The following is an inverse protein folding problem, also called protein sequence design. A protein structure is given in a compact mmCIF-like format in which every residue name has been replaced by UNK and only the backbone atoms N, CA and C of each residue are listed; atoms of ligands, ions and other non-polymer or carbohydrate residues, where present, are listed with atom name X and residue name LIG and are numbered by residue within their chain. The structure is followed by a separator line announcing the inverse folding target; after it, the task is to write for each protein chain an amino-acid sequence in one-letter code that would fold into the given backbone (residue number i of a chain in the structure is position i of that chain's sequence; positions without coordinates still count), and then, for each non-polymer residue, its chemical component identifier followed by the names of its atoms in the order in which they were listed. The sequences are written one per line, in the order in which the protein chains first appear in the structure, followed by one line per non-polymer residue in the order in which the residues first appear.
data_IF_138407034580
#
_entry.id   IF_138407034580
#
_cell.length_a   1.000
_cell.length_b   1.000
_cell.length_c   1.000
_cell.angle_alpha   90.00
_cell.angle_beta   90.00
_cell.angle_gamma   90.00
#
_symmetry.space_group_name_H-M   'P 1'
#
loop_
_entity.id
_entity.type
_entity.pdbx_description
1 polymer ?
#
# COMPACT_ATOMS: atom_id res chain seq x y z
N UNK A 1 18.84 4.14 10.22
CA UNK A 1 18.59 3.56 9.02
C UNK A 1 18.97 4.74 8.14
N UNK A 2 19.53 4.76 7.27
CA UNK A 2 19.54 6.07 5.99
C UNK A 2 18.48 5.79 5.57
N UNK A 3 17.46 6.78 5.34
CA UNK A 3 16.51 6.96 4.51
C UNK A 3 17.28 6.99 2.92
N UNK A 4 16.56 5.66 2.30
CA UNK A 4 16.59 5.69 0.81
C UNK A 4 15.71 5.81 -0.19
N UNK A 5 15.91 6.54 -0.93
CA UNK A 5 14.30 6.63 -2.66
C UNK A 5 14.54 5.29 -3.14
N UNK A 6 13.63 4.88 -3.39
CA UNK A 6 13.10 3.77 -4.30
C UNK A 6 13.77 3.95 -6.05
N UNK A 7 14.05 3.27 -6.69
CA UNK A 7 14.74 2.96 -7.98
C UNK A 7 13.29 3.77 -8.76
N UNK A 8 13.38 4.52 -9.65
CA UNK A 8 11.99 4.89 -10.59
C UNK A 8 11.41 3.92 -11.41
N UNK A 9 12.57 2.55 -12.20
CA UNK A 9 12.25 1.58 -12.25
C UNK A 9 11.43 0.63 -11.73
N UNK A 10 11.05 0.94 -10.41
CA UNK A 10 10.18 -0.25 -10.11
C UNK A 10 8.72 0.43 -10.26
N UNK A 11 8.17 1.44 -10.56
CA UNK A 11 7.39 2.37 -10.70
C UNK A 11 6.79 1.63 -12.31
N UNK A 12 5.30 1.39 -12.18
CA UNK A 12 4.56 1.22 -13.40
C UNK A 12 4.59 2.33 -14.23
N UNK A 13 5.07 3.11 -14.33
CA UNK A 13 4.99 4.47 -14.75
C UNK A 13 4.24 4.32 -16.54
N UNK A 14 3.20 4.82 -16.71
CA UNK A 14 3.02 4.76 -18.26
C UNK A 14 3.79 5.72 -19.06
N UNK A 15 4.79 5.93 -19.18
CA UNK A 15 5.63 6.92 -19.79
C UNK A 15 4.86 7.66 -21.08
N UNK A 16 4.29 6.91 -21.74
CA UNK A 16 3.90 7.85 -23.21
C UNK A 16 2.94 8.42 -23.13
N UNK A 17 1.97 7.75 -22.22
CA UNK A 17 0.35 8.39 -21.63
C UNK A 17 0.99 9.66 -21.25
N UNK A 18 1.89 9.48 -19.65
CA UNK A 18 2.37 10.57 -19.11
C UNK A 18 2.75 12.02 -20.06
N UNK A 19 4.02 11.35 -21.12
CA UNK A 19 4.54 12.58 -21.46
C UNK A 19 3.61 13.03 -22.78
N UNK A 20 2.14 12.45 -23.19
CA UNK A 20 1.24 12.72 -23.58
C UNK A 20 0.08 13.53 -23.60
N UNK A 21 0.46 13.53 -22.16
CA UNK A 21 -0.18 14.57 -21.09
C UNK A 21 -2.13 13.89 -21.04
N UNK A 22 -1.88 12.78 -21.48
CA UNK A 22 -3.24 11.93 -21.30
C UNK A 22 -3.86 11.69 -20.03
N UNK A 23 -3.35 12.18 -19.03
CA UNK A 23 -3.74 11.86 -17.48
C UNK A 23 -3.97 13.38 -16.79
N UNK A 24 -3.39 14.56 -17.26
CA UNK A 24 -3.54 15.23 -17.00
C UNK A 24 -4.52 16.34 -17.35
N UNK A 25 -5.09 17.19 -16.57
CA UNK A 25 -5.76 18.11 -16.64
C UNK A 25 -5.40 19.06 -17.80
N UNK A 26 -6.54 19.60 -18.61
CA UNK A 26 -6.67 19.83 -20.10
C UNK A 26 -5.95 21.77 -20.14
N UNK A 27 -6.49 22.01 -18.80
CA UNK A 27 -5.39 23.40 -18.16
C UNK A 27 -4.10 23.47 -18.58
N UNK A 28 -3.48 22.88 -17.78
CA UNK A 28 -2.14 22.46 -17.87
C UNK A 28 -1.50 21.93 -19.20
N UNK A 29 -1.91 21.12 -19.64
CA UNK A 29 -1.79 21.08 -20.76
C UNK A 29 -2.01 22.44 -22.01
N UNK A 30 -2.79 22.87 -21.62
CA UNK A 30 -2.74 24.22 -22.07
C UNK A 30 -1.65 25.77 -21.61
N UNK A 31 -1.80 25.47 -20.07
CA UNK A 31 -0.51 26.23 -19.73
C UNK A 31 0.92 26.12 -20.69
N UNK A 32 1.45 24.73 -21.04
CA UNK A 32 2.64 24.32 -21.96
C UNK A 32 2.36 24.63 -23.17
N UNK A 33 1.27 24.83 -23.77
CA UNK A 33 1.04 24.97 -24.85
C UNK A 33 1.01 26.84 -25.44
N UNK A 34 -0.09 27.44 -24.23
CA UNK A 34 0.46 28.73 -24.49
C UNK A 34 1.63 29.26 -23.91
N UNK A 35 2.68 28.61 -23.27
CA UNK A 35 4.01 29.57 -22.47
C UNK A 35 5.16 28.68 -24.23
N UNK A 36 4.73 27.89 -25.04
CA UNK A 36 5.58 27.30 -26.21
C UNK A 36 5.28 28.32 -27.12
N UNK A 37 3.99 28.72 -27.37
CA UNK A 37 3.36 29.53 -28.89
C UNK A 37 3.74 30.82 -28.52
N UNK A 38 3.98 31.41 -27.09
CA UNK A 38 4.53 32.52 -26.72
C UNK A 38 5.76 32.53 -26.80
N UNK A 39 6.44 31.59 -27.05
CA UNK A 39 7.83 31.81 -26.47
C UNK A 39 8.66 32.01 -25.24
N UNK A 40 7.83 31.88 -23.91
CA UNK A 40 7.92 32.42 -22.61
C UNK A 40 8.56 31.12 -22.15
N UNK A 41 9.87 31.08 -22.05
CA UNK A 41 10.39 30.58 -21.11
C UNK A 41 10.82 31.44 -19.80
N UNK A 42 10.81 30.83 -18.85
CA UNK A 42 10.64 31.79 -17.19
C UNK A 42 11.04 30.21 -16.36
N UNK A 43 12.38 30.73 -15.27
CA UNK A 43 12.38 29.70 -13.96
C UNK A 43 11.48 29.90 -13.26
N UNK A 44 10.34 29.09 -12.72
CA UNK A 44 8.99 29.20 -11.41
C UNK A 44 10.01 28.16 -10.32
N UNK A 45 9.98 28.50 -8.98
CA UNK A 45 10.04 27.95 -7.83
C UNK A 45 8.25 27.39 -7.56
N UNK A 46 8.15 25.81 -7.94
CA UNK A 46 6.94 24.93 -7.85
C UNK A 46 6.97 24.54 -6.48
N UNK A 47 6.08 25.07 -5.29
CA UNK A 47 5.86 24.18 -4.35
C UNK A 47 5.04 22.90 -4.00
N UNK A 48 4.71 22.39 -3.53
CA UNK A 48 3.61 20.99 -3.23
C UNK A 48 3.51 20.98 -1.78
N UNK A 49 2.24 20.84 -1.24
CA UNK A 49 2.21 21.37 0.33
C UNK A 49 0.58 20.05 0.30
N UNK A 50 0.72 19.42 1.56
CA UNK A 50 -0.93 18.74 2.48
C UNK A 50 -1.59 19.89 3.33
N UNK A 51 -2.96 19.48 3.01
CA UNK A 51 -3.95 20.47 3.43
C UNK A 51 -4.57 20.05 5.16
N UNK A 52 -3.54 19.14 5.54
CA UNK A 52 -3.54 19.08 6.51
C UNK A 52 -2.60 17.92 7.68
N UNK A 53 -2.26 18.17 8.77
CA UNK A 53 -0.72 17.45 9.06
C UNK A 53 -1.17 15.20 8.62
N UNK A 54 0.24 15.08 8.03
CA UNK A 54 0.35 14.00 7.55
C UNK A 54 1.40 12.90 7.51
N UNK A 55 1.49 11.90 7.51
CA UNK A 55 2.58 11.33 6.78
C UNK A 55 2.66 11.04 5.35
N UNK A 56 3.71 11.33 4.89
CA UNK A 56 3.97 11.60 3.70
C UNK A 56 4.56 10.59 2.98
N UNK A 57 3.98 10.04 2.13
CA UNK A 57 4.43 8.71 1.29
C UNK A 57 3.71 9.24 -0.66
N UNK A 58 4.58 8.69 -1.29
CA UNK A 58 4.17 9.42 -2.76
C UNK A 58 5.38 10.12 -3.66
N UNK A 59 6.17 10.52 -2.95
CA UNK A 59 7.26 11.00 -3.17
C UNK A 59 8.23 10.19 -4.32
N UNK A 60 8.59 9.01 -3.59
CA UNK A 60 9.97 8.29 -4.62
C UNK A 60 8.85 7.96 -5.96
N UNK A 61 7.13 7.96 -5.96
CA UNK A 61 7.07 7.52 -7.69
C UNK A 61 6.36 9.05 -8.14
N UNK A 62 6.17 10.20 -7.26
CA UNK A 62 6.21 11.53 -8.18
C UNK A 62 7.72 11.52 -8.98
N UNK A 63 9.00 10.79 -8.12
CA UNK A 63 10.14 11.53 -8.47
C UNK A 63 10.30 10.50 -9.91
N UNK A 64 10.27 9.70 -9.57
CA UNK A 64 10.12 8.43 -10.87
C UNK A 64 9.14 9.28 -11.96
N UNK A 65 7.68 9.87 -12.08
CA UNK A 65 7.23 10.51 -12.68
C UNK A 65 7.84 11.89 -13.04
N UNK A 66 8.56 12.19 -12.76
CA UNK A 66 9.41 14.02 -13.03
C UNK A 66 10.53 13.05 -13.97
N UNK A 67 11.16 11.98 -13.48
CA UNK A 67 12.25 11.54 -14.14
C UNK A 67 12.24 11.36 -15.98
N UNK A 68 10.85 10.45 -15.63
CA UNK A 68 10.68 10.02 -16.67
C UNK A 68 9.35 11.25 -18.13
N UNK A 69 8.98 11.43 -17.26
CA UNK A 69 7.67 12.90 -17.99
C UNK A 69 8.76 14.34 -18.07
N UNK A 70 9.74 14.61 -17.42
CA UNK A 70 9.96 16.42 -17.47
C UNK A 70 10.65 15.92 -19.38
N UNK A 71 10.61 16.85 -20.17
CA UNK A 71 10.42 17.17 -21.48
C UNK A 71 9.51 17.87 -22.25
N UNK A 72 10.06 17.68 -23.78
CA UNK A 72 9.09 17.77 -24.54
C UNK A 72 8.95 17.02 -25.69
N UNK A 73 7.89 16.95 -27.01
CA UNK A 73 8.78 16.40 -27.91
C UNK A 73 9.19 17.08 -28.97
N UNK A 74 10.36 17.11 -29.84
CA UNK A 74 10.54 17.62 -30.57
C UNK A 74 10.08 18.33 -32.23
N UNK A 75 8.36 17.33 -31.96
CA UNK A 75 7.43 17.26 -33.30
C UNK A 75 6.34 16.87 -32.83
N UNK A 76 5.40 17.58 -32.01
CA UNK A 76 4.16 17.65 -31.45
C UNK A 76 3.34 17.10 -31.96
N UNK A 77 3.34 17.60 -33.30
CA UNK A 77 2.45 17.20 -34.40
C UNK A 77 2.52 15.49 -35.00
N UNK A 78 3.51 14.99 -35.02
CA UNK A 78 4.00 14.03 -35.46
C UNK A 78 3.63 12.80 -34.33
N UNK A 79 4.27 13.48 -33.37
CA UNK A 79 4.05 12.54 -31.78
C UNK A 79 2.91 12.43 -31.26
N UNK A 80 1.82 13.51 -31.80
CA UNK A 80 0.51 12.88 -31.31
C UNK A 80 -0.09 12.21 -32.26
N UNK A 81 0.00 11.94 -33.47
CA UNK A 81 0.12 11.14 -34.44
C UNK A 81 -0.05 9.95 -34.07
N UNK A 82 1.70 9.39 -33.90
CA UNK A 82 2.48 8.42 -33.28
C UNK A 82 1.29 8.06 -32.15
N UNK A 83 1.19 8.81 -31.03
CA UNK A 83 0.62 8.26 -29.77
C UNK A 83 -1.18 7.77 -29.87
N UNK A 84 -1.77 8.62 -31.08
CA UNK A 84 -3.23 8.18 -31.34
C UNK A 84 -3.39 6.66 -32.15
N UNK A 85 -2.10 6.36 -32.93
CA UNK A 85 -2.15 5.36 -33.50
C UNK A 85 -1.41 4.51 -32.23
N UNK A 86 -0.98 4.02 -31.15
CA UNK A 86 -0.59 3.53 -30.17
C UNK A 86 -1.71 3.18 -29.28
N UNK A 87 -2.35 4.29 -29.40
CA UNK A 87 -4.07 3.94 -28.62
C UNK A 87 -4.77 2.93 -29.40
N UNK A 88 -4.86 3.46 -30.78
CA UNK A 88 -5.29 2.28 -31.63
C UNK A 88 -5.00 1.16 -31.64
N UNK A 89 -3.78 0.68 -31.65
CA UNK A 89 -3.08 -0.76 -31.95
C UNK A 89 -3.07 -1.22 -30.35
N UNK A 90 -3.30 -0.33 -29.13
CA UNK A 90 -3.82 -1.14 -27.97
C UNK A 90 -5.18 -2.10 -27.70
N UNK A 91 -5.90 -1.38 -28.58
CA UNK A 91 -7.82 -1.75 -28.23
C UNK A 91 -7.35 -2.83 -29.86
N UNK A 92 -6.82 -2.91 -30.93
CA UNK A 92 -6.73 -4.26 -31.75
C UNK A 92 -6.12 -5.34 -30.55
N UNK A 93 -4.52 -5.11 -29.83
CA UNK A 93 -4.11 -6.07 -29.06
C UNK A 93 -5.07 -6.85 -28.19
N UNK A 94 -5.91 -5.71 -27.79
CA UNK A 94 -6.90 -6.24 -26.39
C UNK A 94 -7.92 -7.42 -27.27
N UNK A 95 -8.21 -6.62 -28.57
CA UNK A 95 -9.77 -7.58 -29.71
C UNK A 95 -8.56 -9.17 -29.39
N UNK A 96 -7.27 -8.93 -30.26
CA UNK A 96 -6.62 -10.39 -30.64
C UNK A 96 -6.58 -11.47 -29.11
N UNK A 97 -6.16 -10.60 -27.89
CA UNK A 97 -6.30 -11.31 -26.97
C UNK A 97 -7.49 -11.79 -26.43
N UNK A 98 -8.70 -11.35 -26.69
CA UNK A 98 -9.97 -11.77 -26.43
C UNK A 98 -10.12 -13.30 -27.46
N UNK A 99 -9.69 -13.16 -28.65
CA UNK A 99 -10.21 -14.13 -29.86
C UNK A 99 -8.72 -14.98 -29.59
N UNK A 100 -8.16 -14.87 -28.87
CA UNK A 100 -6.73 -16.17 -28.30
C UNK A 100 -6.06 -16.07 -29.50
N UNK A 101 -6.03 -15.17 -30.44
CA UNK A 101 -5.06 -14.66 -31.99
C UNK A 101 -3.55 -14.38 -31.60
N UNK A 102 -2.90 -15.59 -31.07
CA UNK A 102 -1.55 -15.60 -30.94
C UNK A 102 -0.97 -14.78 -32.30
N UNK A 103 -1.20 -14.88 -33.63
CA UNK A 103 -0.07 -14.02 -34.62
C UNK A 103 -0.70 -12.76 -34.32
N UNK A 104 -2.13 -12.50 -34.74
CA UNK A 104 -2.02 -11.07 -34.51
C UNK A 104 -1.12 -10.31 -33.01
N UNK A 105 -1.45 -10.99 -31.81
CA UNK A 105 -0.77 -10.78 -30.67
C UNK A 105 0.85 -10.08 -30.97
N UNK A 106 1.44 -11.19 -31.75
CA UNK A 106 2.85 -10.67 -31.91
C UNK A 106 3.15 -9.87 -32.45
N UNK A 107 2.55 -9.70 -33.61
CA UNK A 107 2.43 -8.64 -34.91
C UNK A 107 2.10 -7.31 -34.36
N UNK A 108 0.65 -6.85 -33.57
CA UNK A 108 0.57 -6.15 -32.98
C UNK A 108 1.39 -5.80 -31.65
N UNK A 109 1.81 -6.25 -31.16
CA UNK A 109 2.60 -6.01 -29.82
C UNK A 109 4.36 -5.58 -30.42
N UNK A 110 4.42 -6.40 -31.64
CA UNK A 110 5.98 -5.63 -32.19
C UNK A 110 5.72 -4.56 -32.87
N UNK A 111 4.45 -4.23 -33.35
CA UNK A 111 4.41 -2.79 -34.09
C UNK A 111 3.92 -1.76 -33.29
N UNK A 112 3.80 -1.90 -31.87
CA UNK A 112 3.03 -1.13 -30.88
C UNK A 112 4.60 -0.91 -30.58
N UNK A 113 5.32 -1.90 -30.38
CA UNK A 113 7.45 -1.29 -29.72
C UNK A 113 7.44 -0.28 -30.64
N UNK A 114 7.57 -0.66 -31.89
CA UNK A 114 8.01 0.41 -32.98
C UNK A 114 7.25 1.81 -33.04
N UNK A 115 6.36 1.38 -32.84
CA UNK A 115 5.52 3.06 -33.05
C UNK A 115 6.13 4.07 -31.22
N UNK A 116 6.38 3.11 -30.44
CA UNK A 116 6.92 3.56 -29.13
C UNK A 116 8.10 3.92 -29.33
N UNK A 117 9.15 3.76 -29.79
CA UNK A 117 10.02 3.39 -30.12
C UNK A 117 10.23 5.04 -31.03
N UNK A 118 9.76 4.68 -32.10
CA UNK A 118 9.63 6.69 -33.20
C UNK A 118 8.91 7.35 -32.24
N UNK A 119 7.96 7.61 -31.19
CA UNK A 119 7.97 8.24 -30.16
C UNK A 119 8.78 9.08 -29.14
N UNK A 120 9.35 7.74 -29.07
CA UNK A 120 10.84 7.85 -27.87
C UNK A 120 11.81 8.80 -28.44
N UNK A 121 11.92 8.83 -30.04
CA UNK A 121 13.31 8.84 -30.74
C UNK A 121 12.80 10.45 -30.96
N UNK A 122 11.71 11.11 -30.40
CA UNK A 122 10.95 12.57 -30.51
C UNK A 122 11.28 13.59 -28.88
N UNK A 123 11.09 12.36 -28.17
CA UNK A 123 11.13 13.10 -26.78
C UNK A 123 12.47 13.70 -26.70
N UNK A 124 12.48 15.18 -26.27
CA UNK A 124 13.82 15.49 -25.93
C UNK A 124 13.65 15.80 -23.96
N UNK A 125 14.46 15.07 -23.21
CA UNK A 125 14.35 14.91 -21.73
C UNK A 125 14.98 15.81 -21.50
N UNK A 126 14.71 16.93 -20.43
CA UNK A 126 14.99 17.95 -19.65
C UNK A 126 15.26 17.57 -18.22
N UNK A 127 15.24 16.56 -17.66
CA UNK A 127 15.33 15.99 -16.42
C UNK A 127 16.72 16.20 -15.67
N UNK A 128 17.54 16.85 -16.36
CA UNK A 128 18.63 17.07 -15.53
C UNK A 128 18.92 18.42 -15.29
N UNK A 129 18.03 19.47 -15.94
CA UNK A 129 17.63 20.96 -16.01
C UNK A 129 16.78 21.37 -14.92
N UNK A 130 16.00 20.33 -14.01
CA UNK A 130 15.14 20.71 -12.69
C UNK A 130 16.31 20.49 -11.71
N UNK A 131 15.77 21.55 -10.90
CA UNK A 131 16.34 21.01 -8.90
C UNK A 131 15.31 21.07 -8.34
N UNK A 132 15.09 19.52 -8.19
CA UNK A 132 14.23 18.94 -6.96
C UNK A 132 14.64 18.73 -5.62
N UNK A 133 14.14 19.43 -5.00
CA UNK A 133 13.88 18.95 -3.32
C UNK A 133 12.77 18.80 -2.73
N UNK A 134 12.84 17.48 -1.91
CA UNK A 134 11.71 16.82 -1.20
C UNK A 134 12.20 16.52 -0.06
N UNK A 135 11.13 15.96 0.76
CA UNK A 135 11.07 15.11 1.98
C UNK A 135 11.09 13.42 1.17
N UNK A 136 11.09 12.74 2.11
CA UNK A 136 11.39 11.23 2.05
C UNK A 136 10.13 10.46 2.24
N UNK A 137 9.64 9.64 1.83
CA UNK A 137 8.56 9.06 2.47
C UNK A 137 8.52 8.06 3.52
N UNK A 138 7.59 8.55 4.51
CA UNK A 138 7.89 8.03 5.68
C UNK A 138 7.72 9.40 6.92
N UNK A 139 8.53 10.58 5.92
CA UNK A 139 7.84 11.79 6.88
C UNK A 139 6.90 12.06 7.33
N UNK A 140 6.74 12.71 8.34
CA UNK A 140 5.68 13.73 8.98
C UNK A 140 5.57 15.47 8.37
N UNK A 141 4.63 15.85 7.76
CA UNK A 141 4.36 17.13 7.57
C UNK A 141 3.33 17.50 8.07
N UNK A 142 3.45 19.27 8.21
CA UNK A 142 2.06 19.79 9.10
C UNK A 142 1.07 20.43 7.79
N UNK A 143 0.03 21.04 8.11
CA UNK A 143 -0.83 21.60 7.39
C UNK A 143 0.13 22.95 6.87
N UNK A 144 -0.29 22.49 4.81
CA UNK A 144 0.91 23.85 4.39
C UNK A 144 2.27 23.74 4.76
N UNK A 145 2.66 23.04 4.59
CA UNK A 145 4.46 22.87 5.28
C UNK A 145 4.92 22.26 3.86
N UNK A 146 5.89 23.04 2.98
CA UNK A 146 6.27 22.46 1.54
C UNK A 146 6.79 20.88 2.25
N UNK A 147 6.50 19.96 1.11
CA UNK A 147 6.98 18.92 0.85
C UNK A 147 8.10 18.24 -0.32
N UNK A 148 7.57 18.61 -1.13
CA UNK A 148 8.27 18.81 -2.47
C UNK A 148 8.68 20.32 -2.92
N UNK A 149 9.74 20.47 -3.53
CA UNK A 149 9.76 21.35 -4.84
C UNK A 149 10.29 20.90 -6.29
N UNK A 150 9.95 22.14 -7.31
CA UNK A 150 10.64 21.38 -8.73
C UNK A 150 10.58 22.78 -9.05
N UNK A 151 12.26 23.47 -8.93
CA UNK A 151 12.81 24.14 -9.76
C UNK A 151 13.08 24.26 -11.40
N UNK A 152 12.59 24.98 -12.29
CA UNK A 152 12.85 25.37 -13.57
C UNK A 152 11.83 25.68 -14.43
N UNK A 153 11.81 25.24 -15.85
CA UNK A 153 10.81 25.53 -16.74
C UNK A 153 9.39 25.18 -16.80
N UNK A 154 8.56 25.61 -16.55
CA UNK A 154 7.30 24.85 -16.47
C UNK A 154 6.87 24.15 -17.79
N UNK A 155 7.54 24.78 -18.77
CA UNK A 155 7.05 23.81 -20.19
C UNK A 155 6.88 22.79 -20.19
N UNK A 156 8.56 22.15 -19.18
CA UNK A 156 9.13 20.68 -18.96
C UNK A 156 8.18 19.56 -18.39
N UNK A 157 7.25 20.41 -17.49
CA UNK A 157 6.60 19.37 -15.65
C UNK A 157 5.81 19.79 -15.25
N UNK A 158 5.19 21.13 -16.34
CA UNK A 158 3.90 22.03 -15.71
C UNK A 158 2.67 21.34 -15.90
N UNK A 159 2.70 20.27 -16.67
CA UNK A 159 1.61 19.54 -17.64
C UNK A 159 1.64 18.32 -16.57
N UNK A 160 2.50 17.78 -15.86
CA UNK A 160 2.60 16.53 -14.93
C UNK A 160 1.78 17.09 -13.47
N UNK A 161 1.37 17.98 -13.00
CA UNK A 161 0.97 18.13 -11.79
C UNK A 161 -0.42 17.34 -11.35
N UNK A 162 -1.03 17.30 -12.44
CA UNK A 162 -2.37 16.45 -11.74
C UNK A 162 -2.21 14.92 -11.54
N UNK A 163 -0.77 14.32 -11.91
CA UNK A 163 -0.84 13.36 -11.89
C UNK A 163 0.18 12.89 -10.76
N UNK A 164 1.05 13.93 -10.10
CA UNK A 164 2.36 14.44 -9.60
C UNK A 164 1.08 14.59 -8.27
N UNK A 165 0.19 15.31 -7.98
CA UNK A 165 -0.82 15.57 -6.67
C UNK A 165 -1.66 13.66 -6.37
N UNK A 166 -1.86 13.88 -7.32
CA UNK A 166 -2.82 12.29 -7.86
C UNK A 166 -1.58 11.40 -6.74
N UNK A 167 -0.64 10.86 -7.19
CA UNK A 167 0.10 9.89 -6.85
C UNK A 167 0.92 9.87 -4.83
N UNK A 168 1.27 11.08 -4.50
CA UNK A 168 1.10 11.81 -3.21
C UNK A 168 0.28 11.59 -2.39
N UNK A 169 -1.01 12.45 -3.12
CA UNK A 169 -2.86 12.45 -2.31
C UNK A 169 -3.22 10.95 -1.25
N UNK A 170 -3.05 9.77 -2.72
CA UNK A 170 -3.30 8.58 -2.62
C UNK A 170 -2.50 7.93 -1.12
N UNK A 171 -1.10 8.09 -2.08
CA UNK A 171 0.08 7.51 -0.77
C UNK A 171 -0.02 7.99 0.39
N UNK A 172 -0.28 9.29 0.74
CA UNK A 172 -0.20 10.09 1.98
C UNK A 172 -1.12 9.57 2.59
N UNK A 173 -2.64 9.41 1.98
CA UNK A 173 -3.92 9.15 2.75
C UNK A 173 -4.04 8.02 3.20
N UNK A 174 -3.17 6.75 2.53
CA UNK A 174 -3.04 5.36 3.23
C UNK A 174 -2.24 5.46 4.38
N UNK A 175 -1.18 6.33 4.13
CA UNK A 175 -0.08 6.12 5.28
C UNK A 175 -0.58 6.91 6.53
N UNK A 176 -0.93 7.93 5.93
CA UNK A 176 -1.69 8.71 7.48
C UNK A 176 -2.34 7.77 8.40
N UNK A 177 -3.33 7.36 7.53
CA UNK A 177 -4.26 6.63 8.32
C UNK A 177 -3.91 5.15 8.98
N UNK A 178 -2.78 4.72 8.34
CA UNK A 178 -1.98 3.36 9.06
C UNK A 178 -1.31 3.96 10.22
N UNK A 179 -0.57 5.01 9.97
CA UNK A 179 0.11 5.23 11.13
C UNK A 179 -0.95 6.05 12.32
N UNK A 180 -1.87 5.85 12.16
CA UNK A 180 -2.86 6.21 13.12
C UNK A 180 -3.04 4.74 14.25
N UNK A 181 -2.88 4.01 13.53
CA UNK A 181 -3.40 2.62 14.11
C UNK A 181 -2.07 2.18 14.73
N UNK A 182 -1.04 2.46 13.66
CA UNK A 182 0.37 1.88 14.32
C UNK A 182 0.99 2.44 15.74
N UNK A 183 0.18 3.64 16.05
CA UNK A 183 0.73 4.68 16.81
C UNK A 183 -0.74 4.12 17.85
N UNK A 184 -1.74 3.75 17.77
CA UNK A 184 -2.32 3.29 18.84
C UNK A 184 -2.35 2.11 19.57
N UNK A 185 -1.21 1.06 18.78
CA UNK A 185 -0.74 -0.52 18.59
C UNK A 185 0.35 -0.34 19.70
N UNK A 186 0.83 0.53 20.11
CA UNK A 186 1.45 0.98 21.09
C UNK A 186 3.18 0.05 20.90
N UNK A 187 3.16 -0.55 19.84
CA UNK A 187 4.61 -1.36 19.45
C UNK A 187 4.09 -2.42 19.02
N UNK A 188 2.58 -2.89 19.16
CA UNK A 188 1.78 -4.46 18.94
C UNK A 188 1.96 -4.78 17.14
N UNK A 189 1.81 -5.44 16.70
CA UNK A 189 2.02 -5.67 14.91
C UNK A 189 0.48 -5.35 14.45
N UNK A 190 0.71 -4.70 13.05
CA UNK A 190 -0.56 -4.24 12.22
C UNK A 190 -0.54 -4.78 10.84
N UNK A 191 -1.42 -5.50 11.21
CA UNK A 191 -1.83 -6.42 9.51
C UNK A 191 -2.54 -5.75 8.35
N UNK A 192 -1.74 -5.15 7.41
CA UNK A 192 -2.54 -4.71 6.18
C UNK A 192 -3.96 -5.32 5.43
N UNK A 193 -4.93 -5.49 6.04
CA UNK A 193 -6.15 -6.58 5.19
C UNK A 193 -7.00 -5.33 4.76
N UNK A 194 -6.18 -3.95 3.48
CA UNK A 194 -7.34 -3.50 3.19
C UNK A 194 -7.42 -3.37 1.43
N UNK A 195 -6.69 -4.48 0.93
CA UNK A 195 -6.82 -4.39 -0.38
C UNK A 195 -8.06 -4.68 -1.31
N UNK A 196 -9.21 -5.17 -0.48
CA UNK A 196 -10.73 -5.68 -1.19
C UNK A 196 -11.75 -4.13 -0.89
N UNK A 197 -10.94 -3.22 -0.50
CA UNK A 197 -11.92 -1.74 -0.22
C UNK A 197 -11.66 -0.84 -1.30
N UNK A 198 -11.13 -1.21 -2.02
CA UNK A 198 -10.47 -0.02 -3.10
C UNK A 198 -10.11 -0.71 -4.41
N UNK A 199 -10.24 -0.29 -5.54
CA UNK A 199 -9.56 -0.52 -6.99
C UNK A 199 -8.42 -0.82 -7.12
N UNK A 200 -8.35 -2.44 -7.45
CA UNK A 200 -7.14 -3.29 -7.25
C UNK A 200 -6.26 -3.03 -7.62
N UNK A 201 -5.93 -2.02 -9.05
CA UNK A 201 -4.59 -1.45 -9.53
C UNK A 201 -3.78 -0.08 -8.59
N UNK A 202 -4.50 0.18 -6.86
CA UNK A 202 -3.98 0.76 -6.18
C UNK A 202 -3.22 0.25 -5.15
N UNK A 203 -3.27 -1.18 -4.94
CA UNK A 203 -2.74 -2.05 -4.34
C UNK A 203 -1.12 -2.40 -4.08
N UNK A 204 -0.22 -1.96 -4.82
CA UNK A 204 1.25 -1.65 -4.72
C UNK A 204 1.54 -0.31 -3.81
N UNK A 205 1.03 0.40 -4.43
CA UNK A 205 1.21 1.76 -3.74
C UNK A 205 0.36 1.81 -2.66
N UNK A 206 -0.74 1.45 -2.13
CA UNK A 206 -1.20 1.39 -1.23
C UNK A 206 -0.35 0.68 0.31
N UNK A 207 0.19 -0.54 -0.39
CA UNK A 207 1.09 -1.56 0.41
C UNK A 207 2.05 -1.08 0.49
N UNK A 208 2.65 0.02 0.01
CA UNK A 208 4.07 0.33 0.03
C UNK A 208 3.65 2.18 1.35
N UNK A 209 2.93 2.66 0.74
CA UNK A 209 2.05 3.64 2.08
C UNK A 209 2.33 2.66 3.40
N UNK A 210 1.50 1.87 4.05
CA UNK A 210 1.40 1.28 5.07
C UNK A 210 2.46 0.17 5.20
N UNK A 211 3.60 0.29 4.47
CA UNK A 211 4.93 -0.64 4.73
C UNK A 211 5.69 1.38 5.69
N UNK A 212 5.98 1.80 4.81
CA UNK A 212 6.36 3.23 5.43
C UNK A 212 5.82 3.42 6.58
N UNK A 213 4.68 3.71 6.90
CA UNK A 213 3.77 3.94 7.90
C UNK A 213 3.98 3.23 9.23
N UNK A 214 4.68 2.35 8.85
CA UNK A 214 4.59 1.40 9.62
C UNK A 214 4.09 -0.04 10.41
N UNK A 215 3.02 -0.87 9.06
CA UNK A 215 2.60 -1.94 9.59
C UNK A 215 3.56 -3.00 8.96
N UNK A 216 3.29 -4.33 9.54
CA UNK A 216 4.52 -5.08 9.73
C UNK A 216 4.10 -5.79 8.64
N UNK A 217 2.76 -6.21 8.10
CA UNK A 217 2.85 -7.13 6.77
C UNK A 217 1.57 -6.60 5.97
N UNK A 218 0.80 -7.30 4.61
CA UNK A 218 0.07 -6.58 3.72
C UNK A 218 -0.70 -8.49 3.43
N UNK A 219 -1.90 -8.03 2.81
CA UNK A 219 -2.16 -9.06 2.03
C UNK A 219 -2.48 -9.50 1.14
N UNK A 220 -2.00 -9.57 0.48
CA UNK A 220 -1.92 -9.75 -1.21
C UNK A 220 0.13 -9.24 -1.85
N UNK A 221 0.55 -10.22 -2.52
CA UNK A 221 1.58 -10.07 -3.06
C UNK A 221 2.05 -8.91 -3.82
N UNK A 222 0.25 -7.81 -5.02
CA UNK A 222 0.36 -7.25 -5.10
C UNK A 222 0.66 -6.11 -4.45
N UNK A 223 0.43 -5.58 -2.79
CA UNK A 223 0.43 -4.91 -2.02
C UNK A 223 1.96 -5.23 -1.80
N UNK A 224 2.69 -6.18 -2.09
CA UNK A 224 4.81 -6.33 -1.73
C UNK A 224 5.21 -5.80 -3.01
N UNK A 225 4.28 -5.56 -4.72
CA UNK A 225 4.73 -5.20 -5.54
C UNK A 225 6.32 -4.29 -5.41
N UNK A 226 6.21 -3.49 -4.68
CA UNK A 226 7.52 -2.10 -4.68
C UNK A 226 8.85 -2.77 -3.91
N UNK A 227 8.62 -4.18 -3.19
CA UNK A 227 9.61 -4.19 -2.00
C UNK A 227 10.01 -5.99 -2.00
N UNK A 228 9.29 -6.65 -2.96
CA UNK A 228 9.15 -8.03 -2.96
C UNK A 228 9.00 -8.98 -1.70
N UNK A 229 8.19 -8.51 -0.86
CA UNK A 229 8.10 -9.73 0.31
C UNK A 229 7.63 -10.15 -0.05
N UNK A 230 6.71 -12.07 0.55
CA UNK A 230 5.70 -12.45 0.57
C UNK A 230 4.57 -11.56 1.13
N UNK A 231 3.32 -11.85 0.76
CA UNK A 231 2.28 -11.30 1.68
C UNK A 231 1.86 -12.43 2.96
N UNK A 232 0.99 -11.72 3.88
CA UNK A 232 1.22 -12.59 4.69
C UNK A 232 -0.85 -13.07 4.84
N UNK A 233 -1.14 -14.11 4.91
CA UNK A 233 -2.26 -14.62 4.82
C UNK A 233 -2.65 -15.48 6.33
N UNK A 234 -4.28 -15.63 6.28
CA UNK A 234 -5.04 -16.40 7.15
C UNK A 234 -5.39 -17.24 6.44
N UNK A 235 -6.12 -18.75 7.20
CA UNK A 235 -7.05 -19.29 7.02
C UNK A 235 -8.12 -18.36 6.35
N UNK A 236 -9.10 -18.13 5.47
CA UNK A 236 -10.03 -17.28 4.74
C UNK A 236 -11.52 -18.60 5.22
N UNK A 237 -12.38 -17.87 5.48
CA UNK A 237 -14.19 -18.44 6.21
C UNK A 237 -14.27 -19.21 4.96
N UNK A 238 -14.03 -19.48 3.52
CA UNK A 238 -14.53 -19.85 2.20
C UNK A 238 -13.61 -20.95 2.79
N UNK A 239 -12.31 -21.19 2.93
CA UNK A 239 -11.98 -22.65 3.35
C UNK A 239 -12.69 -23.67 4.33
N UNK A 240 -13.32 -22.64 4.94
CA UNK A 240 -13.82 -23.16 6.66
C UNK A 240 -15.57 -23.84 5.82
N UNK A 241 -15.61 -22.80 4.80
CA UNK A 241 -17.10 -23.42 4.20
C UNK A 241 -16.80 -24.78 3.53
N UNK A 242 -15.68 -24.92 2.76
CA UNK A 242 -15.75 -26.08 1.84
C UNK A 242 -15.47 -26.91 2.55
N UNK A 243 -15.36 -27.35 3.80
CA UNK A 243 -14.81 -28.56 4.82
C UNK A 243 -16.15 -28.29 5.88
N UNK A 244 -17.24 -27.86 5.29
CA UNK A 244 -18.62 -28.18 5.88
C UNK A 244 -18.74 -27.48 7.00
N UNK A 245 -18.30 -26.46 7.55
CA UNK A 245 -17.74 -25.64 8.86
C UNK A 245 -16.93 -26.18 9.99
N UNK A 246 -16.15 -27.24 9.07
CA UNK A 246 -15.18 -27.84 9.90
C UNK A 246 -14.32 -26.88 9.97
N UNK A 247 -13.83 -25.83 11.10
CA UNK A 247 -12.55 -25.32 11.08
C UNK A 247 -11.32 -26.26 11.46
N UNK A 248 -10.67 -26.54 12.40
CA UNK A 248 -9.95 -27.68 12.41
C UNK A 248 -9.55 -28.72 11.45
N UNK A 249 -10.73 -29.16 10.84
CA UNK A 249 -10.42 -29.49 9.34
C UNK A 249 -9.66 -29.09 8.18
N UNK A 250 -10.21 -27.95 8.10
CA UNK A 250 -9.82 -26.73 7.19
C UNK A 250 -8.15 -26.42 7.83
N UNK A 251 -8.10 -26.40 8.87
CA UNK A 251 -6.58 -25.79 9.38
C UNK A 251 -5.61 -26.70 9.28
N UNK A 252 -6.16 -28.38 9.11
CA UNK A 252 -5.24 -29.46 9.14
C UNK A 252 -4.73 -29.95 7.57
N UNK A 253 -6.09 -29.26 6.88
CA UNK A 253 -5.88 -29.32 5.14
C UNK A 253 -4.93 -28.62 4.92
N UNK A 254 -4.92 -27.01 5.54
CA UNK A 254 -4.14 -25.95 4.79
C UNK A 254 -2.73 -26.23 5.56
N UNK A 255 -2.52 -26.97 6.63
CA UNK A 255 -1.12 -27.67 7.56
C UNK A 255 -0.53 -28.19 6.15
N UNK A 256 -1.16 -29.08 5.93
CA UNK A 256 -0.99 -30.44 5.08
C UNK A 256 -0.42 -29.67 3.74
N UNK A 257 -0.82 -28.69 2.72
CA UNK A 257 -0.40 -28.57 1.68
C UNK A 257 0.58 -26.93 1.63
N UNK A 258 0.10 -26.02 2.69
CA UNK A 258 0.58 -24.77 2.47
C UNK A 258 2.53 -24.83 3.01
N UNK A 259 3.21 -23.97 2.09
CA UNK A 259 4.77 -23.69 2.13
C UNK A 259 5.02 -23.95 4.33
N UNK A 260 6.45 -24.14 4.33
CA UNK A 260 6.48 -24.34 5.74
C UNK A 260 7.08 -23.12 6.51
N UNK A 261 7.11 -22.32 5.47
CA UNK A 261 7.34 -20.68 5.82
C UNK A 261 6.07 -19.78 6.23
N UNK A 262 5.22 -20.54 5.86
CA UNK A 262 3.87 -19.61 6.45
C UNK A 262 3.58 -19.76 7.89
N UNK A 263 3.20 -18.35 9.32
CA UNK A 263 2.69 -18.93 9.87
C UNK A 263 0.69 -19.70 9.94
N UNK A 264 0.50 -20.41 10.72
CA UNK A 264 -0.67 -20.58 10.31
C UNK A 264 -1.49 -19.95 11.52
N UNK A 265 -2.55 -19.31 10.78
CA UNK A 265 -3.33 -18.33 11.47
C UNK A 265 -5.15 -18.78 11.21
N UNK A 266 -5.40 -19.42 12.27
CA UNK A 266 -7.00 -20.45 12.38
C UNK A 266 -8.00 -18.84 12.40
N UNK A 267 -9.04 -18.91 11.44
CA UNK A 267 -10.00 -18.51 11.89
C UNK A 267 -11.09 -19.22 12.73
N UNK A 268 -11.66 -18.60 13.77
CA UNK A 268 -12.27 -19.63 15.11
C UNK A 268 -13.54 -18.74 15.31
N UNK A 269 -14.07 -17.80 14.61
CA UNK A 269 -15.38 -17.29 14.65
C UNK A 269 -16.47 -17.76 13.79
N UNK A 270 -16.63 -18.96 12.98
CA UNK A 270 -17.35 -19.67 12.50
C UNK A 270 -18.58 -20.08 13.19
N UNK A 271 -18.35 -20.67 14.33
CA UNK A 271 -19.61 -21.44 15.29
C UNK A 271 -20.23 -20.26 16.11
N UNK A 272 -19.58 -19.09 15.87
CA UNK A 272 -20.07 -18.06 17.21
C UNK A 272 -19.12 -18.83 18.79
N UNK A 273 -18.71 -19.20 18.57
CA UNK A 273 -17.74 -19.85 19.35
C UNK A 273 -16.22 -20.06 19.64
N UNK A 274 -15.10 -18.88 19.92
CA UNK A 274 -14.07 -18.56 19.35
C UNK A 274 -13.64 -19.66 20.28
N UNK A 275 -13.75 -19.74 21.52
CA UNK A 275 -12.73 -20.31 23.05
C UNK A 275 -13.24 -21.88 22.52
N UNK A 276 -13.85 -22.37 22.34
CA UNK A 276 -14.98 -23.85 21.62
C UNK A 276 -14.26 -24.31 20.27
N UNK A 277 -14.01 -23.51 19.41
CA UNK A 277 -13.27 -23.49 18.31
C UNK A 277 -11.98 -23.51 18.64
N UNK A 278 -11.55 -22.65 19.13
CA UNK A 278 -9.88 -23.04 19.42
C UNK A 278 -8.97 -24.22 20.24
N UNK A 279 -9.81 -24.79 20.80
CA UNK A 279 -10.04 -26.08 21.94
C UNK A 279 -9.87 -27.41 20.72
N UNK A 280 -10.46 -27.16 19.66
CA UNK A 280 -11.14 -28.38 18.96
C UNK A 280 -9.75 -28.62 17.93
N UNK A 281 -9.45 -27.00 16.93
CA UNK A 281 -8.18 -27.17 16.41
C UNK A 281 -7.09 -27.53 17.05
N UNK A 282 -6.79 -27.00 18.53
CA UNK A 282 -5.59 -27.78 18.99
C UNK A 282 -5.66 -28.81 19.56
N UNK A 283 -6.81 -29.15 19.57
CA UNK A 283 -7.25 -31.13 20.16
C UNK A 283 -6.83 -31.70 18.85
N UNK A 284 -7.29 -32.07 17.59
CA UNK A 284 -7.12 -31.72 16.12
C UNK A 284 -5.79 -31.84 15.74
N UNK A 285 -5.04 -30.69 16.10
CA UNK A 285 -3.88 -30.37 15.52
C UNK A 285 -2.96 -31.37 16.22
N UNK A 286 -2.90 -31.76 17.82
CA UNK A 286 -2.28 -32.39 18.37
C UNK A 286 -2.48 -34.01 18.26
N UNK A 287 -3.83 -34.29 18.11
CA UNK A 287 -3.63 -35.51 17.39
C UNK A 287 -3.15 -35.87 15.96
N UNK A 288 -2.87 -35.08 15.24
CA UNK A 288 -2.66 -35.27 13.64
C UNK A 288 -1.13 -35.51 14.00
N UNK A 289 -0.56 -34.54 14.66
CA UNK A 289 1.01 -34.61 14.71
C UNK A 289 1.49 -35.86 15.43
N UNK A 290 0.68 -36.14 16.80
CA UNK A 290 1.49 -37.07 17.95
C UNK A 290 0.54 -38.38 17.73
N UNK A 291 -0.53 -38.83 17.60
CA UNK A 291 -1.19 -39.61 16.80
C UNK A 291 -2.29 -39.96 18.50
N UNK A 292 -2.15 -39.15 19.18
CA UNK A 292 -2.26 -39.09 20.61
C UNK A 292 -4.04 -38.48 20.71
N UNK A 293 -4.32 -39.21 21.86
CA UNK A 293 -5.84 -38.16 22.23
C UNK A 293 -5.01 -36.61 23.16
N UNK A 294 -5.80 -35.52 22.67
CA UNK A 294 -5.77 -34.41 23.31
C UNK A 294 -6.99 -34.05 24.41
N UNK A 295 -6.52 -34.45 25.53
CA UNK A 295 -7.89 -33.80 26.94
C UNK A 295 -7.32 -32.58 27.73
N UNK A 296 -8.19 -31.54 27.29
CA UNK A 296 -8.00 -30.01 27.81
C UNK A 296 -7.61 -30.45 28.91
N UNK A 297 -6.71 -29.38 29.78
CA UNK A 297 -6.05 -28.53 30.98
C UNK A 297 -5.41 -30.70 31.40
N UNK A 298 -5.07 -31.56 31.04
CA UNK A 298 -4.21 -32.25 31.03
C UNK A 298 -3.43 -32.75 30.02
N UNK A 299 -3.39 -32.68 28.78
CA UNK A 299 -2.46 -32.67 28.04
C UNK A 299 -1.95 -31.45 27.44
N UNK A 300 -0.05 -31.33 27.56
CA UNK A 300 0.33 -30.17 27.10
C UNK A 300 0.10 -29.84 25.20
N UNK A 301 -0.44 -28.68 25.08
CA UNK A 301 -0.67 -28.24 23.99
C UNK A 301 0.83 -27.52 23.45
N UNK A 302 1.98 -27.49 24.16
CA UNK A 302 3.52 -26.89 23.34
C UNK A 302 3.77 -27.55 21.96
N UNK A 303 3.71 -28.86 21.93
CA UNK A 303 4.26 -29.52 20.59
C UNK A 303 3.33 -28.61 19.06
N UNK A 304 2.20 -28.33 19.60
CA UNK A 304 1.65 -27.90 18.55
C UNK A 304 1.27 -26.03 18.75
N UNK A 305 1.98 -25.61 19.23
CA UNK A 305 1.75 -23.99 19.27
C UNK A 305 3.08 -23.79 18.96
N UNK A 306 2.95 -22.87 17.95
CA UNK A 306 4.52 -21.93 17.32
C UNK A 306 4.39 -21.81 15.89
N UNK A 307 5.68 -21.04 15.53
CA UNK A 307 5.69 -20.62 13.87
C UNK A 307 6.19 -21.75 13.23
N UNK A 308 5.36 -22.26 12.02
CA UNK A 308 5.34 -23.00 10.52
C UNK A 308 4.65 -24.62 10.82
N UNK A 309 4.99 -25.16 9.75
CA UNK A 309 4.50 -26.25 9.91
C UNK A 309 4.39 -27.39 10.77
N UNK A 310 3.30 -27.53 10.58
CA UNK A 310 2.79 -28.51 12.02
C UNK A 310 2.19 -27.74 13.58
N UNK A 311 2.22 -26.49 13.51
CA UNK A 311 1.97 -25.84 14.50
C UNK A 311 0.71 -24.45 14.50
N UNK A 312 0.23 -24.44 15.37
CA UNK A 312 -0.85 -23.60 15.31
C UNK A 312 0.12 -22.25 15.95
N UNK A 313 0.39 -21.21 14.99
CA UNK A 313 0.76 -20.10 15.41
C UNK A 313 0.02 -18.91 16.22
N UNK A 314 -1.72 -19.01 15.61
CA UNK A 314 -1.90 -18.17 16.47
C UNK A 314 -3.64 -18.56 15.66
N UNK A 315 -5.02 -17.95 16.95
CA UNK A 315 -6.15 -18.20 16.33
C UNK A 315 -6.36 -16.68 15.61
N UNK A 316 -7.12 -16.30 15.08
CA UNK A 316 -8.04 -15.07 14.46
C UNK A 316 -8.90 -14.85 14.90
N UNK A 317 -9.78 -13.45 15.55
CA UNK A 317 -11.13 -13.23 16.10
C UNK A 317 -11.48 -12.25 14.84
N UNK A 318 -12.32 -12.83 14.02
CA UNK A 318 -13.13 -11.73 13.30
C UNK A 318 -15.15 -11.89 13.38
N UNK A 319 -14.72 -12.27 14.55
CA UNK A 319 -16.32 -11.61 14.96
C UNK A 319 -17.17 -10.63 14.30
N UNK A 320 -18.71 -11.11 14.00
CA UNK A 320 -19.14 -9.74 13.27
C UNK A 320 -19.84 -8.60 14.24
N UNK A 321 -19.39 -7.63 13.73
CA UNK A 321 -19.76 -6.54 14.52
C UNK A 321 -21.04 -6.14 14.73
N UNK A 322 -21.86 -6.97 14.25
CA UNK A 322 -23.86 -7.58 14.45
C UNK A 322 -24.12 -8.62 15.99
N UNK A 323 -22.66 -9.35 15.48
CA UNK A 323 -23.15 -10.73 16.55
C UNK A 323 -22.37 -10.68 18.10
N UNK A 324 -22.68 -11.39 18.62
CA UNK A 324 -22.56 -11.58 20.45
C UNK A 324 -21.99 -13.34 19.78
N UNK A 325 -20.89 -13.30 20.33
CA UNK A 325 -19.85 -14.73 20.89
C UNK A 325 -20.77 -15.32 21.89
N UNK A 326 -20.95 -16.56 21.96
CA UNK A 326 -21.44 -17.49 23.01
C UNK A 326 -20.52 -16.77 24.21
N UNK A 327 -19.53 -16.62 24.57
CA UNK A 327 -18.31 -16.57 25.75
C UNK A 327 -18.30 -15.59 26.25
N UNK A 328 -19.58 -14.43 25.84
CA UNK A 328 -19.42 -12.84 25.72
C UNK A 328 -20.78 -12.60 26.59
N UNK A 329 -20.81 -12.13 28.06
CA UNK A 329 -21.73 -12.06 28.70
C UNK A 329 -22.96 -10.86 28.02
N UNK A 330 -24.01 -10.83 27.87
CA UNK A 330 -24.89 -9.88 27.35
C UNK A 330 -24.71 -8.69 28.42
N UNK A 331 -24.56 -7.28 27.45
CA UNK A 331 -24.62 -6.03 27.62
C UNK A 331 -25.28 -5.41 27.08
N UNK A 332 -24.73 -4.61 26.43
CA UNK A 332 -25.22 -3.93 24.82
C UNK A 332 -24.24 -3.60 23.66
N UNK A 333 -24.14 -2.93 23.24
CA UNK A 333 -23.29 -2.84 21.44
C UNK A 333 -21.80 -2.79 22.08
N UNK A 334 -21.20 -2.84 22.87
CA UNK A 334 -20.11 -3.02 23.54
C UNK A 334 -19.78 -4.80 23.83
N UNK A 335 -20.50 -5.06 23.74
CA UNK A 335 -20.34 -6.68 23.56
C UNK A 335 -20.56 -7.54 22.75
N UNK A 336 -20.47 -6.46 21.12
CA UNK A 336 -20.83 -7.54 19.65
C UNK A 336 -19.30 -6.84 19.62
N UNK A 337 -19.04 -8.27 18.21
CA UNK A 337 -17.87 -8.16 17.70
C UNK A 337 -16.83 -8.56 18.21
N UNK A 338 -15.89 -8.52 18.03
CA UNK A 338 -14.52 -8.62 18.44
C UNK A 338 -14.29 -7.21 19.61
N UNK A 339 -14.45 -7.80 21.13
CA UNK A 339 -14.81 -6.69 22.23
C UNK A 339 -13.58 -7.57 23.01
N UNK A 340 -13.79 -6.17 24.35
CA UNK A 340 -12.58 -6.79 24.77
C UNK A 340 -12.59 -7.80 25.92
N UNK A 341 -14.22 -7.88 26.46
CA UNK A 341 -14.56 -9.52 27.00
C UNK A 341 -14.39 -10.29 26.44
N UNK A 342 -14.17 -10.41 25.26
CA UNK A 342 -14.00 -11.74 24.26
C UNK A 342 -12.44 -12.42 24.71
N UNK A 343 -11.45 -10.99 24.30
CA UNK A 343 -10.03 -11.43 24.30
C UNK A 343 -9.61 -11.83 25.43
N UNK A 344 -10.24 -11.28 26.88
CA UNK A 344 -9.97 -11.82 27.94
C UNK A 344 -10.62 -13.08 28.54
N UNK A 345 -11.12 -13.26 28.24
CA UNK A 345 -11.89 -14.70 28.51
C UNK A 345 -10.79 -15.82 27.71
N UNK A 346 -10.82 -15.38 26.50
CA UNK A 346 -10.28 -16.83 25.45
C UNK A 346 -8.74 -16.52 26.14
N UNK A 347 -8.45 -15.58 26.39
CA UNK A 347 -7.12 -15.54 27.30
C UNK A 347 -6.55 -16.39 28.37
N UNK A 348 -7.79 -16.10 29.35
CA UNK A 348 -8.01 -16.70 30.33
C UNK A 348 -7.75 -18.44 30.18
N UNK A 349 -8.72 -18.93 29.54
CA UNK A 349 -9.36 -20.09 29.32
C UNK A 349 -8.24 -20.59 28.65
N UNK A 350 -7.54 -20.10 27.34
CA UNK A 350 -6.16 -20.57 26.82
C UNK A 350 -5.23 -20.62 27.62
N UNK A 351 -4.70 -19.61 28.76
CA UNK A 351 -3.51 -19.92 29.98
C UNK A 351 -3.75 -21.01 30.83
N UNK A 352 -5.65 -21.25 31.29
CA UNK A 352 -5.85 -22.42 32.11
C UNK A 352 -5.35 -23.29 31.96
N UNK A 353 -5.39 -23.70 30.25
CA UNK A 353 -4.94 -24.98 29.38
C UNK A 353 -3.67 -24.98 28.77
N UNK A 354 -2.48 -24.19 29.32
CA UNK A 354 -1.62 -24.33 28.91
C UNK A 354 -1.32 -24.11 27.65
N UNK A 355 -1.62 -23.00 27.03
CA UNK A 355 -1.54 -22.58 26.03
C UNK A 355 -1.27 -21.18 25.65
N UNK A 356 -0.19 -21.06 26.78
CA UNK A 356 0.23 -19.29 26.48
C UNK A 356 0.76 -18.81 25.59
N UNK A 357 1.88 -19.25 25.05
CA UNK A 357 2.24 -18.85 23.47
C UNK A 357 1.58 -18.80 22.11
N UNK A 358 0.02 -19.48 22.55
CA UNK A 358 -0.80 -19.16 21.33
C UNK A 358 -1.44 -17.51 21.21
N UNK A 359 -0.83 -17.40 19.93
CA UNK A 359 -1.19 -16.12 19.63
C UNK A 359 -2.43 -15.05 19.59
N UNK A 360 -3.04 -14.10 19.53
CA UNK A 360 -4.27 -14.20 19.48
C UNK A 360 -4.33 -12.58 18.50
N UNK A 361 -4.67 -13.41 17.09
CA UNK A 361 -5.02 -12.26 16.07
C UNK A 361 -6.56 -11.48 16.44
N UNK A 362 -6.49 -10.00 16.06
CA UNK A 362 -8.34 -9.47 16.00
C UNK A 362 -7.66 -8.75 14.84
N UNK A 363 -9.42 -9.03 14.20
CA UNK A 363 -9.38 -8.24 13.52
C UNK A 363 -11.33 -7.80 13.30
N UNK A 364 -11.49 -7.57 12.01
CA UNK A 364 -13.17 -7.14 12.45
C UNK A 364 -13.54 -5.94 12.94
N UNK A 365 -13.34 -4.43 11.71
CA UNK A 365 -14.07 -3.72 12.20
C UNK A 365 -12.68 -2.35 13.16
N UNK A 366 -11.73 -2.81 13.28
CA UNK A 366 -10.31 -2.12 13.97
C UNK A 366 -10.41 -0.67 13.79
N UNK A 367 -10.44 0.42 14.29
CA UNK A 367 -10.00 1.61 14.08
C UNK A 367 -8.81 1.81 15.00
N UNK A 368 -8.30 3.47 15.01
CA UNK A 368 -7.65 4.05 15.74
C UNK A 368 -7.87 4.16 17.29
N UNK A 369 -9.09 4.51 17.67
CA UNK A 369 -9.49 4.55 18.63
C UNK A 369 -10.31 2.90 19.26
N UNK A 370 -10.60 2.24 18.44
CA UNK A 370 -10.93 0.41 19.03
C UNK A 370 -9.31 0.07 19.45
N UNK A 371 -8.37 0.17 18.56
CA UNK A 371 -7.20 -0.16 19.17
C UNK A 371 -6.42 0.41 20.55
N UNK A 372 -6.80 1.94 20.91
CA UNK A 372 -6.00 2.72 21.73
C UNK A 372 -6.93 1.96 22.92
N UNK A 373 -8.53 1.82 23.36
CA UNK A 373 -9.11 1.58 23.93
C UNK A 373 -8.70 0.26 24.14
N UNK A 374 -8.61 -1.03 23.47
CA UNK A 374 -7.59 -1.94 23.46
C UNK A 374 -6.67 -2.06 24.35
N UNK A 375 -5.79 -1.13 23.65
CA UNK A 375 -4.44 -1.18 24.49
C UNK A 375 -4.66 -0.49 26.11
N UNK A 376 -5.44 0.61 26.07
CA UNK A 376 -5.40 1.38 27.47
C UNK A 376 -6.37 0.30 28.79
N UNK A 377 -7.02 -0.80 28.03
CA UNK A 377 -7.17 -1.45 28.81
C UNK A 377 -6.91 -2.90 28.95
N UNK A 378 -5.66 -3.03 28.30
CA UNK A 378 -4.60 -3.97 28.62
C UNK A 378 -5.33 -5.78 28.04
N UNK A 379 -5.95 -5.43 26.89
CA UNK A 379 -6.17 -6.38 26.26
C UNK A 379 -5.13 -7.15 25.40
N UNK A 380 -5.03 -8.65 26.14
CA UNK A 380 -4.28 -9.53 25.20
C UNK A 380 -4.22 -10.14 24.15
N UNK A 381 -4.79 -9.06 23.35
CA UNK A 381 -4.39 -8.94 21.69
C UNK A 381 -3.04 -9.18 21.25
N UNK A 382 -2.34 -10.18 20.79
CA UNK A 382 -0.86 -9.96 19.95
C UNK A 382 -0.97 -8.72 18.70
N UNK A 383 -1.67 -9.07 17.74
CA UNK A 383 -1.79 -8.51 16.25
C UNK A 383 -2.72 -8.35 16.21
N UNK A 384 -3.00 -7.38 15.42
CA UNK A 384 -4.36 -6.46 14.77
C UNK A 384 -4.57 -6.18 13.66
N UNK A 385 -5.60 -7.01 13.09
CA UNK A 385 -5.46 -7.08 11.61
C UNK A 385 -6.79 -5.49 11.25
N UNK A 386 -6.30 -4.76 10.25
CA UNK A 386 -7.18 -3.78 10.00
C UNK A 386 -7.32 -3.58 8.52
N UNK A 387 -8.47 -3.16 7.94
CA UNK A 387 -8.80 -2.96 6.68
C UNK A 387 -9.55 -1.71 6.38
N UNK A 388 -11.33 -1.66 5.97
CA UNK A 388 -11.41 -0.71 5.37
C UNK A 388 -11.31 0.57 5.92
N UNK A 389 -11.27 1.03 7.17
CA UNK A 389 -10.89 2.06 7.89
C UNK A 389 -10.01 2.91 7.39
N UNK A 390 -8.72 2.02 7.04
CA UNK A 390 -7.34 2.55 6.41
C UNK A 390 -7.59 3.20 4.88
N UNK A 391 -8.89 3.17 4.46
CA UNK A 391 -8.57 3.90 2.67
C UNK A 391 -10.20 4.74 3.00
N UNK A 392 -10.30 5.00 4.06
CA UNK A 392 -11.94 6.07 3.81
C UNK A 392 -11.26 7.33 3.96
N UNK A 393 -10.23 7.94 4.32
CA UNK A 393 -10.45 9.65 4.53
C UNK A 393 -9.12 9.89 3.56
N UNK A 394 -9.38 10.56 2.79
CA UNK A 394 -8.32 11.36 1.46
C UNK A 394 -7.47 12.76 1.85
N UNK A 395 -6.45 12.32 1.85
CA UNK A 395 -5.34 13.92 2.07
C UNK A 395 -5.51 14.78 0.64
N UNK A 396 -6.08 15.76 0.62
CA UNK A 396 -5.91 17.05 -0.33
C UNK A 396 -4.18 17.48 -0.80
N UNK A 397 -4.04 17.37 -1.41
CA UNK A 397 -2.47 18.39 -1.48
C UNK A 397 -2.76 19.46 -2.96
N UNK A 398 -1.60 20.24 -2.45
CA UNK A 398 -1.70 21.43 -3.77
C UNK A 398 -0.71 21.81 -4.15
N UNK A 399 -0.54 21.56 -5.01
CA UNK A 399 0.87 22.80 -5.37
C UNK A 399 0.82 24.36 -6.23
N UNK A 400 1.70 25.16 -5.49
CA UNK A 400 1.69 26.12 -6.17
C UNK A 400 2.88 27.20 -6.84
N UNK A 401 2.91 27.89 -7.59
CA UNK A 401 4.43 28.76 -8.09
C UNK A 401 4.41 30.06 -6.30
N UNK A 402 5.37 29.78 -6.68
CA UNK A 402 6.08 30.73 -5.29
C UNK A 402 6.59 32.10 -5.71
N UNK A 403 7.75 31.85 -6.61
CA UNK A 403 8.67 32.20 -7.11
C UNK A 403 8.83 32.05 -8.73
N UNK A 404 9.21 32.82 -9.41
CA UNK A 404 9.40 33.61 -11.25
C UNK A 404 10.33 34.25 -11.11
N UNK A 405 11.69 33.87 -12.24
CA UNK A 405 13.06 34.76 -12.10
C UNK A 405 13.38 35.28 -10.98
N UNK A 406 13.32 34.07 -9.87
CA UNK A 406 14.30 34.66 -8.35
C UNK A 406 13.09 35.84 -7.92
N UNK A 407 12.03 35.57 -8.00
CA UNK A 407 11.38 37.17 -7.21
C UNK A 407 10.26 36.38 -6.89
N UNK A 408 9.72 37.13 -5.95
CA UNK A 408 8.26 36.26 -5.13
C UNK A 408 7.86 36.54 -6.07
N UNK A 409 6.48 35.65 -6.39
CA UNK A 409 5.19 35.56 -7.42
C UNK A 409 4.37 34.31 -7.17
N UNK A 410 3.22 34.69 -6.11
CA UNK A 410 2.40 33.83 -6.12
C UNK A 410 1.09 34.11 -5.68
N UNK A 411 -0.09 33.53 -5.78
CA UNK A 411 -1.40 33.64 -5.74
C UNK A 411 -1.85 34.33 -4.51
N UNK A 412 -2.33 35.21 -4.35
CA UNK A 412 -3.12 35.50 -2.92
C UNK A 412 -3.10 34.58 -2.09
N UNK A 413 -2.52 34.76 -0.33
CA UNK A 413 -2.57 34.25 0.75
C UNK A 413 -1.77 32.74 0.25
N UNK A 414 -0.41 32.53 -0.97
CA UNK A 414 0.57 31.69 -0.55
C UNK A 414 1.82 32.69 -0.78
N UNK A 415 2.68 31.70 -0.51
CA UNK A 415 4.32 32.50 -0.65
C UNK A 415 5.35 31.12 -0.34
N UNK A 416 6.43 31.75 -0.83
CA UNK A 416 7.85 30.92 -0.06
C UNK A 416 7.17 30.47 1.52
N UNK A 417 7.49 29.01 1.17
CA UNK A 417 7.30 28.32 2.71
C UNK A 417 9.05 27.56 3.07
N UNK A 418 9.20 27.22 4.44
CA UNK A 418 10.48 27.12 4.89
C UNK A 418 10.55 25.62 3.92
N UNK A 419 11.87 25.31 3.67
CA UNK A 419 12.50 24.72 2.97
C UNK A 419 13.48 23.68 3.88
N UNK A 420 14.06 24.27 5.34
CA UNK A 420 15.05 23.36 6.03
C UNK A 420 15.00 22.27 5.83
N UNK A 421 13.79 21.70 5.92
CA UNK A 421 13.59 19.77 5.63
C UNK A 421 13.81 19.32 4.63
N UNK A 422 13.97 20.25 3.49
CA UNK A 422 13.96 19.48 2.03
C UNK A 422 15.11 18.55 2.02
N UNK A 423 15.57 17.95 1.16
CA UNK A 423 16.69 17.11 0.21
C UNK A 423 16.81 17.16 -0.91
N UNK A 424 17.61 17.87 -1.23
CA UNK A 424 18.31 17.94 -2.68
C UNK A 424 18.29 16.49 -3.34
N UNK A 425 17.82 16.17 -4.47
CA UNK A 425 16.84 15.01 -5.00
C UNK A 425 18.61 15.01 -6.20
N UNK A 426 19.42 14.59 -5.38
CA UNK A 426 20.69 14.09 -7.24
C UNK A 426 19.57 13.50 -8.31
N UNK A 427 20.15 14.06 -9.79
CA UNK A 427 19.91 13.51 -10.95
C UNK A 427 19.72 12.05 -11.00
N UNK A 428 20.60 11.72 -10.42
CA UNK A 428 21.09 10.52 -10.53
C UNK A 428 20.73 9.15 -8.95
N UNK A 429 19.51 9.75 -8.35
CA UNK A 429 19.43 9.06 -6.90
C UNK A 429 19.15 7.80 -7.06
N UNK A 430 18.81 7.38 -8.19
CA UNK A 430 19.17 5.90 -7.88
C UNK A 430 20.08 5.02 -7.74
N UNK A 431 21.24 5.72 -8.38
CA UNK A 431 22.22 4.81 -8.59
C UNK A 431 22.69 5.15 -7.06
N UNK A 432 22.65 5.27 -5.82
CA UNK A 432 22.70 6.20 -4.52
C UNK A 432 22.75 4.22 -3.84
N UNK A 433 21.75 3.71 -4.24
CA UNK A 433 21.59 1.92 -3.77
C UNK A 433 22.22 1.36 -4.07
N UNK A 434 23.27 1.31 -5.70
CA UNK A 434 24.16 0.78 -6.16
C UNK A 434 25.00 0.79 -5.57
N UNK A 435 25.68 2.42 -5.25
CA UNK A 435 27.04 3.27 -4.53
C UNK A 435 27.68 2.33 -3.09
N UNK A 436 26.13 2.52 -2.57
CA UNK A 436 26.07 1.74 -1.20
C UNK A 436 25.87 0.03 -0.91
N UNK A 437 25.53 -0.48 -1.71
CA UNK A 437 25.79 -2.40 -1.68
C UNK A 437 24.36 -2.74 -1.53
N UNK A 438 23.43 -1.96 -1.74
CA UNK A 438 21.71 -2.47 -1.57
C UNK A 438 21.63 -3.56 -2.86
N UNK A 439 21.68 -4.45 -2.91
CA UNK A 439 21.59 -5.08 -4.23
C UNK A 439 20.21 -5.43 -3.78
N UNK A 440 18.87 -5.37 -4.57
CA UNK A 440 17.25 -5.69 -4.62
C UNK A 440 17.71 -7.06 -4.96
N UNK A 441 17.18 -7.64 -4.36
CA UNK A 441 16.79 -9.53 -5.10
C UNK A 441 16.27 -9.08 -5.94
N UNK A 442 16.58 -9.53 -7.34
CA UNK A 442 15.45 -9.56 -8.97
C UNK A 442 14.87 -10.42 -9.07
#
# INVERSE_FOLDING_TARGET
MEKLRLDPRVFKVPIDKMRAGYYSDKYFTRLVEVLKCANKSTRVLYQFFPRRDATIVGIDEALAILRFGTGYYADEGRAKGLFEEILEVEKQINHAAWDMDREALVELSSWKWDLKMKLNDLWQDRWEELDVEALYDGDEARDMEPIMTVEGDPRYFGYLETILLGVIARASSTATAVKSVVKAARGKEILFFSARFDHFWTQATDGYAALKAGAFGVSTDANADYWGVESMGTIPHALIAVYGGDTAQAALEFDKYIDSKVNRIVLVDWNNDVIGTTYDVVAKAYTALTGREFTLGQTDPSPVIGTGKGRVWGVRFDTSGSLRDKSVVPKDRSSLGVCPELVWRAREEFDKNGMHDLKIIVSGGFTAEKIDLFEKLEVPADVYGVGSSLLKDKLDFTADIVEVDGRPCAKVGRGKGDLSRLSRVESDYWNDNKKRGVEHGS
#
